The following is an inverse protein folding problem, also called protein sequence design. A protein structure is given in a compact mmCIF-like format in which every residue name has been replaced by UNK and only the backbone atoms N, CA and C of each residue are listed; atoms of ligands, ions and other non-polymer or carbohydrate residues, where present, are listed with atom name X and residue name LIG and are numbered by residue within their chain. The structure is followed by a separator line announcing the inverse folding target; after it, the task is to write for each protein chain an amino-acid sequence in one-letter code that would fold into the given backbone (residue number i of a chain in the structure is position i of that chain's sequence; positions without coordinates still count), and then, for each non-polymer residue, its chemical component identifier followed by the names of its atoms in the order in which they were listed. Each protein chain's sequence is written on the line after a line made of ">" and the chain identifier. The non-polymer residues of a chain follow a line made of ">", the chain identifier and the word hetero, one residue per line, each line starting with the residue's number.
data_IF_895795470889
#
_entry.id   IF_895795470889
#
_cell.length_a   1.000
_cell.length_b   1.000
_cell.length_c   1.000
_cell.angle_alpha   90.00
_cell.angle_beta   90.00
_cell.angle_gamma   90.00
#
_symmetry.space_group_name_H-M   'P 1'
#
loop_
_entity.id
_entity.type
_entity.pdbx_description
1 polymer ?
#
# COMPACT_ATOMS: atom_id res chain seq x y z
N UNK A 1 -13.91 -42.43 29.74
CA UNK A 1 -12.91 -42.43 28.12
C UNK A 1 -13.86 -41.30 27.43
N UNK A 2 -12.75 -40.33 27.43
CA UNK A 2 -13.03 -39.29 26.51
C UNK A 2 -11.88 -38.52 26.25
N UNK A 3 -10.85 -38.76 25.59
CA UNK A 3 -9.73 -38.27 25.42
C UNK A 3 -10.03 -36.82 24.07
N UNK A 4 -9.63 -35.38 24.93
CA UNK A 4 -9.31 -34.17 24.09
C UNK A 4 -8.21 -34.30 23.29
N UNK A 5 -8.01 -34.23 22.49
CA UNK A 5 -6.79 -34.62 21.52
C UNK A 5 -5.98 -32.68 21.50
N UNK A 6 -5.00 -32.78 22.04
CA UNK A 6 -4.87 -30.96 22.34
C UNK A 6 -3.75 -30.95 20.92
N UNK A 7 -4.62 -30.53 19.65
CA UNK A 7 -3.77 -29.75 18.64
C UNK A 7 -2.56 -28.79 19.09
N UNK A 8 -1.28 -29.20 19.22
CA UNK A 8 0.35 -28.18 19.39
C UNK A 8 0.27 -27.90 18.06
N UNK A 9 -0.12 -26.98 17.43
CA UNK A 9 0.68 -26.65 15.96
C UNK A 9 1.82 -25.17 16.20
N UNK A 10 2.89 -26.24 16.41
CA UNK A 10 4.37 -25.33 16.53
C UNK A 10 4.24 -24.43 14.91
N UNK A 11 3.85 -23.59 14.95
CA UNK A 11 4.08 -22.20 13.58
C UNK A 11 5.12 -21.14 14.32
N UNK A 12 6.74 -21.53 14.38
CA UNK A 12 7.71 -20.72 14.48
C UNK A 12 7.70 -20.39 12.85
N UNK A 13 7.74 -18.85 12.77
CA UNK A 13 8.28 -17.87 12.08
C UNK A 13 8.53 -16.97 11.70
N UNK A 14 9.67 -16.64 12.56
CA UNK A 14 10.41 -15.02 13.11
C UNK A 14 10.40 -14.67 11.64
N UNK A 15 10.45 -13.67 11.16
CA UNK A 15 11.42 -12.80 10.50
C UNK A 15 11.19 -13.16 8.18
N UNK A 16 10.68 -12.43 8.04
CA UNK A 16 11.12 -12.30 6.54
C UNK A 16 9.88 -10.53 5.80
N UNK A 17 10.83 -9.91 6.34
CA UNK A 17 11.25 -8.68 5.48
C UNK A 17 12.29 -8.68 4.88
N UNK A 18 12.33 -9.36 3.71
CA UNK A 18 13.28 -9.70 2.43
C UNK A 18 13.02 -9.96 1.48
N UNK A 19 13.38 -8.53 0.39
CA UNK A 19 12.65 -8.80 -0.93
C UNK A 19 13.59 -9.65 -1.69
N UNK A 20 12.24 -10.45 -2.51
CA UNK A 20 12.31 -10.90 -4.11
C UNK A 20 11.72 -10.34 -5.52
N UNK A 21 12.76 -9.71 -5.65
CA UNK A 21 12.40 -8.76 -6.90
C UNK A 21 11.84 -10.31 -8.33
N UNK A 22 10.58 -10.61 -8.29
CA UNK A 22 10.09 -10.93 -9.28
C UNK A 22 9.39 -10.79 -9.86
N UNK A 23 10.09 -10.11 -11.40
CA UNK A 23 9.60 -9.38 -12.51
C UNK A 23 8.45 -10.10 -13.30
N UNK A 24 7.72 -9.52 -14.03
CA UNK A 24 6.12 -9.82 -14.55
C UNK A 24 5.38 -10.45 -14.13
N UNK A 25 4.28 -9.28 -13.54
CA UNK A 25 3.10 -9.15 -14.41
C UNK A 25 3.39 -7.43 -14.50
N UNK A 26 3.69 -7.07 -15.27
CA UNK A 26 3.09 -5.78 -15.77
C UNK A 26 1.55 -5.62 -15.77
N UNK A 27 0.88 -5.34 -14.78
CA UNK A 27 -0.67 -4.59 -14.85
C UNK A 27 -0.44 -3.66 -15.50
N UNK A 28 -0.31 -3.66 -16.84
CA UNK A 28 -0.87 -2.56 -17.72
C UNK A 28 -2.34 -2.62 -17.01
N UNK A 29 -2.93 -2.01 -15.86
CA UNK A 29 -4.10 -1.55 -15.63
C UNK A 29 -4.54 -0.70 -16.22
N UNK A 30 -5.06 -0.66 -17.57
CA UNK A 30 -5.59 -0.05 -18.65
C UNK A 30 -6.59 1.35 -18.04
N UNK A 31 -5.61 2.22 -17.80
CA UNK A 31 -5.60 3.68 -17.18
C UNK A 31 -7.53 3.83 -18.08
N UNK A 32 -8.39 3.34 -16.92
CA UNK A 32 -9.37 4.19 -17.77
C UNK A 32 -9.69 5.34 -17.17
N UNK A 33 -9.04 6.50 -17.78
CA UNK A 33 -8.71 7.94 -17.73
C UNK A 33 -10.42 8.18 -17.52
N UNK A 34 -10.41 8.24 -15.97
CA UNK A 34 -11.79 8.61 -15.49
C UNK A 34 -11.80 10.10 -15.66
N UNK A 35 -13.12 10.66 -16.43
CA UNK A 35 -13.09 12.27 -16.47
C UNK A 35 -12.55 13.45 -15.67
N UNK A 36 -12.30 13.39 -14.14
CA UNK A 36 -11.46 13.90 -13.82
C UNK A 36 -10.45 13.97 -13.38
N UNK A 37 -9.44 14.41 -14.82
CA UNK A 37 -8.10 14.47 -14.87
C UNK A 37 -7.09 15.31 -13.39
N UNK A 38 -7.64 14.66 -12.33
CA UNK A 38 -6.81 14.96 -10.77
C UNK A 38 -5.37 14.91 -11.40
N UNK A 39 -4.33 15.88 -11.04
CA UNK A 39 -2.71 15.23 -11.05
C UNK A 39 -2.91 14.58 -9.51
N UNK A 40 -1.67 13.67 -9.33
CA UNK A 40 -1.49 13.16 -8.51
C UNK A 40 -1.07 13.95 -7.14
N UNK A 41 -1.84 13.92 -5.68
CA UNK A 41 -1.77 14.99 -4.66
C UNK A 41 -0.25 14.94 -3.93
N UNK A 42 0.69 14.02 -4.66
CA UNK A 42 2.18 14.18 -3.89
C UNK A 42 2.89 15.10 -4.34
N UNK A 43 3.35 16.18 -3.44
CA UNK A 43 4.17 17.17 -3.74
C UNK A 43 5.30 17.07 -4.59
N UNK A 44 5.67 17.33 -5.52
CA UNK A 44 6.58 16.99 -6.81
C UNK A 44 6.65 16.10 -7.76
N UNK A 45 4.79 15.11 -8.03
CA UNK A 45 4.39 14.26 -8.70
C UNK A 45 3.51 15.25 -9.69
N UNK A 46 3.52 15.07 -11.01
CA UNK A 46 3.03 15.36 -11.90
C UNK A 46 2.05 14.30 -13.19
N UNK A 47 2.45 13.38 -12.42
CA UNK A 47 1.73 11.94 -13.20
C UNK A 47 -0.14 12.52 -12.72
N UNK A 48 -0.66 12.05 -13.74
CA UNK A 48 -2.25 11.78 -13.76
C UNK A 48 -2.61 10.82 -12.13
N UNK A 49 -3.41 11.10 -11.94
CA UNK A 49 -3.87 10.46 -10.72
C UNK A 49 -4.71 9.10 -11.69
N UNK A 50 -4.65 8.22 -11.03
CA UNK A 50 -5.52 7.16 -11.15
C UNK A 50 -7.01 6.26 -10.30
N UNK A 51 -7.98 6.31 -11.12
CA UNK A 51 -8.77 5.83 -10.43
C UNK A 51 -8.43 4.14 -9.56
N UNK A 52 -8.86 4.61 -8.35
CA UNK A 52 -8.58 3.34 -7.29
C UNK A 52 -9.43 3.12 -6.28
N UNK A 53 -10.28 1.94 -5.93
CA UNK A 53 -11.05 1.89 -4.43
C UNK A 53 -10.87 2.02 -3.54
N UNK A 54 -9.04 1.66 -3.11
CA UNK A 54 -8.40 2.19 -1.97
C UNK A 54 -8.04 3.65 -1.55
N UNK A 55 -8.41 4.42 -2.57
CA UNK A 55 -7.47 6.04 -2.89
C UNK A 55 -7.96 7.30 -3.39
N UNK A 56 -9.06 6.83 -4.03
CA UNK A 56 -10.57 7.56 -4.57
C UNK A 56 -10.04 8.26 -6.04
N UNK A 57 -8.92 8.04 -6.46
CA UNK A 57 -8.31 8.85 -7.50
C UNK A 57 -7.25 9.70 -6.83
N UNK A 58 -6.88 9.73 -6.30
CA UNK A 58 -6.26 10.83 -5.58
C UNK A 58 -4.69 10.63 -6.08
N UNK A 59 -4.15 9.83 -6.52
CA UNK A 59 -3.00 9.08 -6.37
C UNK A 59 -2.68 8.20 -7.73
N UNK A 60 -1.60 8.45 -8.22
CA UNK A 60 -0.71 7.96 -9.29
C UNK A 60 -0.34 6.38 -8.74
N UNK A 61 -0.05 6.13 -8.10
CA UNK A 61 0.63 4.59 -7.32
C UNK A 61 0.45 4.88 -6.15
N UNK A 62 0.04 3.28 -5.45
CA UNK A 62 0.56 3.29 -4.32
C UNK A 62 2.05 3.48 -3.57
N UNK A 63 2.84 3.41 -4.45
CA UNK A 63 4.14 4.53 -3.71
C UNK A 63 3.71 5.89 -3.58
N UNK A 64 3.14 6.38 -4.14
CA UNK A 64 2.56 7.95 -3.89
C UNK A 64 1.67 7.88 -2.90
N UNK A 65 1.02 7.41 -2.30
CA UNK A 65 0.10 7.12 -1.04
C UNK A 65 1.05 6.89 -0.18
N UNK A 66 1.85 5.95 -0.44
CA UNK A 66 2.60 5.61 1.14
C UNK A 66 3.90 6.59 1.46
N UNK A 67 3.91 7.29 0.40
CA UNK A 67 4.78 8.51 0.72
C UNK A 67 4.53 9.71 1.61
N UNK A 68 3.14 10.09 1.22
CA UNK A 68 2.08 11.00 1.47
C UNK A 68 1.55 10.29 3.26
N UNK A 69 1.29 9.27 3.63
CA UNK A 69 1.15 8.24 4.66
C UNK A 69 2.04 8.73 5.76
N UNK A 70 2.93 8.63 5.07
CA UNK A 70 4.52 8.69 6.16
C UNK A 70 4.82 10.08 6.95
N UNK A 71 4.64 10.94 5.56
CA UNK A 71 4.81 12.85 5.70
C UNK A 71 3.57 12.84 6.68
N UNK A 72 2.48 12.68 6.46
CA UNK A 72 1.34 12.82 7.30
C UNK A 72 1.84 12.50 8.54
N UNK A 73 2.07 11.05 8.75
CA UNK A 73 2.36 10.68 9.92
C UNK A 73 3.52 11.24 10.98
N UNK A 74 4.47 11.61 10.03
CA UNK A 74 6.02 12.44 10.51
C UNK A 74 5.43 14.39 11.34
N UNK A 75 4.41 14.38 10.47
CA UNK A 75 3.80 16.03 11.06
C UNK A 75 2.67 15.50 11.90
N UNK A 76 2.37 14.69 12.09
CA UNK A 76 1.61 14.11 13.47
C UNK A 76 2.45 14.51 14.64
N UNK A 77 3.75 13.44 14.48
CA UNK A 77 4.34 12.77 15.18
C UNK A 77 5.42 14.15 16.02
N UNK A 78 5.41 15.03 15.03
CA UNK A 78 6.50 16.22 15.27
C UNK A 78 5.41 17.40 16.21
N UNK A 79 4.03 17.07 16.05
CA UNK A 79 2.90 18.31 16.39
C UNK A 79 2.59 17.50 17.92
N UNK A 80 3.21 16.02 18.13
CA UNK A 80 2.66 15.51 19.40
C UNK A 80 3.48 15.04 20.16
N UNK A 81 4.95 15.53 19.84
CA UNK A 81 6.32 14.71 20.91
C UNK A 81 6.45 16.47 22.04
#
# INVERSE_FOLDING_TARGET
>A
MASIEYLTETNKSDALCSSTPSLSTVVNTTTTISSSTTICKRIGCENPSIDHPEWDGEFCSAQCLSIVCKEAFEQWVKKHQ
#
